data_IF_319368936968
#
_entry.id   IF_319368936968
#
_cell.length_a   1.000
_cell.length_b   1.000
_cell.length_c   1.000
_cell.angle_alpha   90.00
_cell.angle_beta   90.00
_cell.angle_gamma   90.00
#
_symmetry.space_group_name_H-M   'P 1'
#
loop_
_entity.id
_entity.type
_entity.pdbx_description
1 polymer ?
#
# COMPACT_ATOMS: atom_id res chain seq x y z
N UNK A 1 -13.81 14.40 26.27
CA UNK A 1 -14.26 14.12 24.73
C UNK A 1 -13.62 12.61 25.06
N UNK A 2 -13.55 11.55 24.50
CA UNK A 2 -12.82 10.09 24.97
C UNK A 2 -11.66 10.44 23.96
N UNK A 3 -10.99 10.52 24.15
CA UNK A 3 -9.79 10.77 23.57
C UNK A 3 -9.27 9.37 22.79
N UNK A 4 -9.79 8.47 22.40
CA UNK A 4 -9.92 7.36 21.42
C UNK A 4 -9.92 8.03 20.10
N UNK A 5 -8.74 7.57 19.77
CA UNK A 5 -8.41 8.30 17.93
C UNK A 5 -9.58 7.24 17.78
N UNK A 6 -10.59 6.89 16.50
CA UNK A 6 -10.92 6.29 15.37
C UNK A 6 -9.90 6.16 14.39
N UNK A 7 -10.61 5.12 13.89
CA UNK A 7 -10.33 4.49 12.45
C UNK A 7 -11.07 4.12 11.69
N UNK A 8 -11.91 5.36 10.66
CA UNK A 8 -12.75 5.16 9.51
C UNK A 8 -12.55 3.90 8.92
N UNK A 9 -13.19 2.91 8.26
CA UNK A 9 -13.07 2.29 7.42
C UNK A 9 -13.86 2.44 6.31
N UNK A 10 -13.54 2.38 5.20
CA UNK A 10 -14.63 2.41 4.13
C UNK A 10 -14.81 1.37 3.32
N UNK A 11 -16.19 0.27 3.54
CA UNK A 11 -16.12 -1.08 2.29
C UNK A 11 -16.19 -0.05 1.00
N UNK A 12 -15.69 -0.70 0.16
CA UNK A 12 -15.50 -0.32 -1.45
C UNK A 12 -16.47 -1.12 -2.52
N UNK A 13 -17.14 -1.96 -1.75
CA UNK A 13 -17.64 -3.04 -2.41
C UNK A 13 -19.03 -2.62 -3.38
N UNK A 14 -19.23 -2.88 -4.48
CA UNK A 14 -20.05 -2.68 -5.42
C UNK A 14 -19.73 -1.16 -5.53
N UNK A 15 -18.42 -0.58 -5.26
CA UNK A 15 -18.45 0.89 -6.00
C UNK A 15 -17.80 0.75 -7.32
N UNK A 16 -17.74 1.81 -8.19
CA UNK A 16 -17.28 2.00 -9.87
C UNK A 16 -15.97 1.63 -9.40
N UNK A 17 -15.16 1.79 -8.71
CA UNK A 17 -13.58 1.52 -8.50
C UNK A 17 -12.92 0.13 -8.05
N UNK A 18 -14.11 -0.61 -7.25
CA UNK A 18 -14.21 -1.58 -7.26
C UNK A 18 -13.33 -2.80 -7.91
N UNK A 19 -14.10 -3.21 -8.77
CA UNK A 19 -13.27 -3.79 -10.39
C UNK A 19 -12.21 -3.17 -10.70
N UNK A 20 -12.04 -1.95 -11.03
CA UNK A 20 -10.45 -1.29 -11.44
C UNK A 20 -9.48 -1.17 -10.10
N UNK A 21 -9.65 -1.36 -8.72
CA UNK A 21 -9.04 -1.63 -7.80
C UNK A 21 -8.33 -2.67 -8.00
N UNK A 22 -9.04 -3.85 -7.83
CA UNK A 22 -8.96 -5.32 -8.08
C UNK A 22 -8.08 -5.79 -9.45
N UNK A 23 -8.49 -5.12 -10.42
CA UNK A 23 -7.60 -5.15 -11.92
C UNK A 23 -6.00 -4.57 -11.73
N UNK A 24 -5.67 -3.62 -11.24
CA UNK A 24 -4.22 -2.54 -10.75
C UNK A 24 -4.06 -3.03 -9.74
N UNK A 25 -4.40 -3.73 -8.31
CA UNK A 25 -3.64 -4.55 -7.75
C UNK A 25 -3.47 -5.73 -8.23
N UNK A 26 -3.91 -6.28 -8.78
CA UNK A 26 -3.82 -7.41 -9.69
C UNK A 26 -2.31 -7.56 -10.42
N UNK A 27 -2.25 -6.16 -11.15
CA UNK A 27 -1.06 -5.92 -11.82
C UNK A 27 0.25 -5.70 -11.06
N UNK A 28 0.23 -4.77 -9.55
CA UNK A 28 0.65 -4.38 -8.95
C UNK A 28 1.27 -5.60 -8.07
N UNK A 29 0.50 -6.64 -8.12
CA UNK A 29 1.13 -7.82 -6.92
C UNK A 29 2.52 -8.59 -6.84
N UNK A 30 2.97 -8.76 -8.53
CA UNK A 30 4.11 -9.09 -8.45
C UNK A 30 5.42 -8.31 -7.90
N UNK A 31 5.04 -6.57 -7.94
CA UNK A 31 6.04 -5.61 -7.51
C UNK A 31 6.29 -5.71 -6.19
N UNK A 32 4.95 -6.06 -5.10
CA UNK A 32 5.32 -6.51 -3.82
C UNK A 32 6.05 -7.34 -3.47
N UNK A 33 6.97 -7.17 -1.86
CA UNK A 33 7.26 -7.80 -1.01
C UNK A 33 8.87 -8.35 -1.70
N UNK A 34 9.33 -7.55 -2.66
CA UNK A 34 10.79 -7.86 -3.14
C UNK A 34 11.93 -7.30 -2.70
N UNK A 35 11.45 -6.55 -1.37
CA UNK A 35 12.73 -5.90 -0.96
C UNK A 35 13.71 -6.49 0.45
N UNK A 36 14.61 -6.37 0.69
CA UNK A 36 15.58 -7.14 1.51
C UNK A 36 15.18 -7.14 2.63
N UNK A 37 14.45 -5.78 3.25
CA UNK A 37 13.67 -6.08 4.45
C UNK A 37 11.97 -6.31 4.66
N UNK A 38 11.88 -6.64 3.52
CA UNK A 38 10.21 -7.53 3.47
C UNK A 38 10.21 -8.57 4.84
N UNK A 39 9.69 -8.40 5.34
CA UNK A 39 9.20 -9.72 6.59
C UNK A 39 7.49 -10.37 6.28
N UNK A 40 7.88 -11.53 5.56
CA UNK A 40 6.56 -11.95 5.60
C UNK A 40 5.61 -12.38 6.69
N UNK A 41 5.98 -12.49 8.20
CA UNK A 41 5.09 -12.81 9.18
C UNK A 41 6.11 -11.85 9.96
N UNK A 42 5.15 -12.21 12.26
CA UNK A 42 6.15 -11.60 12.96
C UNK A 42 6.89 -13.12 13.60
N UNK A 43 6.77 -13.89 12.63
CA UNK A 43 7.59 -14.94 13.53
C UNK A 43 9.22 -14.88 12.55
N UNK A 44 9.22 -14.08 11.06
CA UNK A 44 10.20 -14.26 10.67
C UNK A 44 10.98 -12.75 10.98
N UNK A 45 10.55 -12.30 11.95
CA UNK A 45 10.99 -11.03 12.72
C UNK A 45 11.45 -11.38 13.87
N UNK A 46 10.86 -12.58 14.65
CA UNK A 46 11.57 -13.15 16.23
C UNK A 46 12.95 -13.72 15.65
N UNK A 47 12.60 -14.56 14.16
CA UNK A 47 14.19 -15.52 13.89
C UNK A 47 15.11 -14.38 13.59
N UNK A 48 15.02 -13.61 12.70
CA UNK A 48 16.14 -12.28 12.37
C UNK A 48 16.72 -11.71 13.80
N UNK A 49 15.63 -11.59 14.55
CA UNK A 49 16.16 -10.61 15.91
C UNK A 49 16.93 -11.44 16.78
N UNK A 50 16.47 -12.86 16.96
CA UNK A 50 17.20 -13.69 17.97
C UNK A 50 18.63 -13.70 17.03
N UNK A 51 19.02 -13.55 15.61
CA UNK A 51 20.47 -13.59 15.08
C UNK A 51 20.86 -12.44 15.30
N UNK A 52 20.32 -11.64 15.44
CA UNK A 52 21.36 -10.11 15.61
C UNK A 52 21.70 -9.69 17.31
N UNK A 53 22.88 -9.73 16.73
CA UNK A 53 24.17 -9.57 17.87
C UNK A 53 24.13 -7.86 18.02
N UNK A 54 24.17 -7.40 18.79
CA UNK A 54 24.86 -5.91 19.16
C UNK A 54 25.54 -5.75 19.87
N UNK A 55 26.66 -4.96 19.18
CA UNK A 55 28.05 -4.51 20.06
C UNK A 55 27.69 -3.54 21.21
N UNK A 56 28.53 -3.53 21.59
CA UNK A 56 28.71 -2.39 23.27
C UNK A 56 28.18 -0.67 22.77
N UNK A 57 28.51 -0.13 21.72
CA UNK A 57 28.40 0.80 21.64
C UNK A 57 26.63 0.72 20.50
N UNK A 58 26.30 -0.30 20.12
CA UNK A 58 24.81 -0.30 19.37
C UNK A 58 23.72 -0.39 20.26
N UNK A 59 22.64 -0.08 19.88
CA UNK A 59 21.36 0.05 20.57
C UNK A 59 20.55 -0.14 19.57
N UNK A 60 18.99 -0.75 19.66
CA UNK A 60 18.00 -1.25 19.55
C UNK A 60 17.09 -0.70 19.42
N UNK A 61 16.46 0.32 18.54
CA UNK A 61 14.92 1.11 18.41
C UNK A 61 14.11 0.75 17.66
N UNK A 62 12.82 0.87 18.27
CA UNK A 62 11.21 0.85 17.86
C UNK A 62 10.75 2.13 17.49
N UNK A 63 10.32 2.47 16.34
CA UNK A 63 9.89 3.25 15.93
C UNK A 63 7.78 3.12 15.53
N UNK A 64 6.82 3.59 16.13
CA UNK A 64 5.70 3.51 15.75
C UNK A 64 5.31 4.62 14.35
N UNK A 65 4.73 4.08 13.28
CA UNK A 65 3.91 5.19 12.26
C UNK A 65 2.40 4.95 12.53
N UNK A 66 2.41 6.85 12.53
CA UNK A 66 1.16 6.67 12.40
C UNK A 66 0.54 7.30 11.77
N UNK A 67 -1.08 6.57 11.64
CA UNK A 67 -1.36 7.13 10.23
C UNK A 67 -1.08 6.61 9.14
N UNK A 68 -0.44 5.25 9.15
CA UNK A 68 -0.12 5.22 7.75
C UNK A 68 -0.55 5.10 6.42
N UNK A 69 -2.37 4.85 6.68
CA UNK A 69 -2.73 4.53 5.41
C UNK A 69 -3.07 6.12 4.99
N UNK A 70 -3.31 7.10 5.83
CA UNK A 70 -3.14 8.74 5.30
C UNK A 70 -2.14 9.52 5.30
N UNK A 71 -1.45 9.21 5.76
CA UNK A 71 0.52 9.82 5.45
C UNK A 71 1.25 9.61 4.14
N UNK A 72 0.33 8.41 3.78
CA UNK A 72 1.75 8.03 1.93
C UNK A 72 1.26 9.20 1.12
N UNK A 73 2.14 10.01 0.89
CA UNK A 73 2.29 11.00 -0.55
C UNK A 73 1.77 9.93 -1.80
N UNK A 74 0.42 10.31 -2.59
CA UNK A 74 0.11 9.56 -3.58
C UNK A 74 0.51 9.93 -4.51
N UNK A 75 0.99 11.20 -5.16
CA UNK A 75 2.27 11.69 -5.82
C UNK A 75 3.09 10.66 -6.45
N UNK A 76 4.28 11.19 -5.15
CA UNK A 76 5.35 10.50 -5.39
C UNK A 76 5.59 9.00 -5.35
N UNK A 77 4.08 8.49 -4.42
CA UNK A 77 4.20 6.78 -4.87
C UNK A 77 4.01 6.14 -6.54
N UNK A 78 3.00 7.12 -6.96
CA UNK A 78 2.63 7.29 -9.05
C UNK A 78 4.03 7.16 -8.91
N UNK A 79 4.87 7.75 -9.04
CA UNK A 79 6.26 7.97 -9.83
C UNK A 79 7.01 6.63 -9.42
N UNK A 80 7.07 6.08 -8.53
CA UNK A 80 7.88 4.87 -7.84
C UNK A 80 6.93 4.06 -8.48
N UNK A 81 5.74 3.82 -8.66
CA UNK A 81 5.06 2.51 -9.16
C UNK A 81 5.50 3.02 -10.52
N UNK A 82 5.21 3.96 -11.39
CA UNK A 82 5.45 4.15 -12.71
C UNK A 82 6.85 3.53 -13.26
N UNK A 83 8.07 3.67 -12.76
CA UNK A 83 9.76 3.44 -12.84
C UNK A 83 9.53 2.12 -12.85
N UNK A 84 9.07 1.60 -11.49
CA UNK A 84 9.10 -0.66 -11.33
C UNK A 84 7.94 -1.03 -12.51
N UNK A 85 7.40 -0.34 -13.02
CA UNK A 85 6.39 -0.39 -14.12
C UNK A 85 6.99 -0.84 -15.77
N UNK A 86 8.05 0.38 -15.51
CA UNK A 86 8.70 0.24 -16.83
C UNK A 86 10.01 -0.40 -17.00
N UNK A 87 10.46 -1.03 -15.68
CA UNK A 87 11.49 -2.23 -15.26
C UNK A 87 10.99 -3.66 -15.43
N UNK A 88 9.86 -3.97 -15.50
CA UNK A 88 8.87 -4.79 -15.02
C UNK A 88 8.75 -5.81 -16.38
N UNK A 89 9.55 -6.74 -16.63
CA UNK A 89 10.22 -7.55 -17.93
C UNK A 89 8.26 -8.64 -18.22
N UNK A 90 7.63 -8.53 -16.71
CA UNK A 90 6.52 -9.31 -16.79
C UNK A 90 5.67 -8.88 -17.22
N UNK A 91 5.88 -7.48 -17.19
CA UNK A 91 4.31 -6.54 -17.63
C UNK A 91 3.51 -6.97 -18.83
N UNK A 92 3.87 -7.30 -19.87
CA UNK A 92 3.44 -7.86 -21.15
C UNK A 92 2.65 -8.85 -20.69
N UNK A 93 2.72 -9.91 -20.26
CA UNK A 93 2.03 -10.83 -19.87
C UNK A 93 0.62 -10.92 -18.63
N UNK A 94 1.17 -9.63 -17.65
CA UNK A 94 -0.46 -9.28 -17.56
C UNK A 94 -1.49 -7.99 -17.87
N UNK A 95 -0.70 -7.16 -19.05
CA UNK A 95 -1.80 -6.38 -19.33
C UNK A 95 -1.29 -5.64 -20.91
N UNK A 96 -1.70 -5.35 -21.76
CA UNK A 96 -1.18 -4.40 -22.97
C UNK A 96 -1.02 -2.82 -22.11
N UNK A 97 -1.48 -2.26 -21.04
CA UNK A 97 -1.62 -1.23 -20.62
C UNK A 97 -0.07 -0.59 -19.59
N UNK A 98 -0.06 1.07 -20.48
CA UNK A 98 1.58 1.21 -19.61
C UNK A 98 0.73 2.37 -18.66
N UNK A 99 1.09 3.33 -18.96
CA UNK A 99 0.83 4.42 -18.24
C UNK A 99 -0.17 4.84 -17.63
N UNK A 100 -1.41 4.16 -18.43
CA UNK A 100 -3.24 3.78 -18.21
C UNK A 100 -2.71 3.19 -16.42
N UNK A 101 -2.33 2.13 -15.90
CA UNK A 101 -2.00 1.85 -14.89
C UNK A 101 -1.81 2.52 -13.68
N UNK A 102 -1.19 3.71 -14.05
CA UNK A 102 -1.21 4.78 -12.82
C UNK A 102 -2.01 5.83 -12.74
N UNK A 103 -2.26 5.77 -13.90
CA UNK A 103 -3.78 6.79 -14.15
C UNK A 103 -5.00 6.06 -13.60
N UNK A 104 -5.26 4.79 -13.34
CA UNK A 104 -6.54 3.79 -12.78
C UNK A 104 -5.90 3.91 -11.79
N UNK A 105 -4.84 3.68 -11.18
CA UNK A 105 -4.44 3.56 -9.47
C UNK A 105 -4.41 5.37 -9.30
N UNK A 106 -4.69 6.35 -9.95
CA UNK A 106 -4.64 7.98 -9.45
C UNK A 106 -6.23 8.20 -9.03
N UNK A 107 -7.16 7.52 -9.87
CA UNK A 107 -8.59 7.69 -10.08
C UNK A 107 -8.77 6.59 -8.88
N UNK A 108 -8.32 5.55 -8.78
CA UNK A 108 -9.02 4.42 -7.91
C UNK A 108 -8.56 5.56 -6.03
N UNK A 109 -7.25 5.95 -5.72
CA UNK A 109 -6.94 6.54 -4.45
C UNK A 109 -7.63 8.01 -4.42
N UNK A 110 -8.01 8.70 -5.28
CA UNK A 110 -8.47 10.07 -5.22
C UNK A 110 -10.03 9.84 -5.35
N UNK A 111 -10.50 9.07 -6.22
CA UNK A 111 -11.97 8.72 -5.89
C UNK A 111 -12.96 7.38 -4.69
N UNK A 112 -12.61 8.36 -3.93
CA UNK A 112 -13.64 7.51 -2.97
C UNK A 112 -15.14 8.25 -2.23
N UNK A 113 -15.80 7.90 -2.93
CA UNK A 113 -17.13 7.73 -2.74
C UNK A 113 -17.60 6.89 -1.13
N UNK A 114 -17.91 7.38 0.07
CA UNK A 114 -18.95 5.94 0.50
C UNK A 114 -20.53 6.64 1.10
N UNK A 115 -21.31 6.08 1.67
CA UNK A 115 -22.32 6.41 2.33
C UNK A 115 -22.24 6.43 3.86
N UNK A 116 -22.92 7.50 4.27
CA UNK A 116 -22.85 7.38 6.11
C UNK A 116 -24.57 8.02 6.47
N UNK A 117 -25.15 7.58 7.40
CA UNK A 117 -26.36 7.75 7.58
C UNK A 117 -27.23 8.26 6.62
N UNK A 118 -27.27 7.45 5.45
CA UNK A 118 -27.68 7.88 4.58
C UNK A 118 -27.77 9.19 3.30
N UNK A 119 -26.52 9.35 3.67
CA UNK A 119 -25.75 10.51 2.97
C UNK A 119 -24.59 10.19 2.13
N UNK A 120 -24.39 10.89 1.08
CA UNK A 120 -22.94 10.05 0.39
C UNK A 120 -21.87 11.77 0.73
N UNK A 121 -20.81 10.70 0.66
CA UNK A 121 -19.14 11.99 0.92
C UNK A 121 -18.00 11.44 0.26
N UNK A 122 -17.71 12.48 -0.28
CA UNK A 122 -16.14 11.72 -0.98
C UNK A 122 -15.52 13.01 -1.01
#
# INVERSE_FOLDING_TARGET
MPTCPLRPIVASRGSIMYDTARFVANILAPLVGRTPHHLKNSGELVERMSQTTLDEDESLVFFDVTALFTNVPVEENLEIIQDKLAHDSTLSDRTKLSQQITELLRLSLTTTYFKFEGEFYS
#
